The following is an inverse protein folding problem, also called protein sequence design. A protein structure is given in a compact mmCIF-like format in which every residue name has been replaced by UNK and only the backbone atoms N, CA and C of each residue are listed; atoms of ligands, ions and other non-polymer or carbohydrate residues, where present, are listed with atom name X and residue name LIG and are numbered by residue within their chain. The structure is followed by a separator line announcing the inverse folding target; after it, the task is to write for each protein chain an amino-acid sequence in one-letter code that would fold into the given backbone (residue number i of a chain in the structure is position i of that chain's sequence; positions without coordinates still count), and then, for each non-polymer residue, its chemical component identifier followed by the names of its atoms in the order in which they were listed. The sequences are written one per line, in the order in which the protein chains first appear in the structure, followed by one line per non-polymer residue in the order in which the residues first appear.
data_IF_405913470728
#
_entry.id   IF_405913470728
#
_cell.length_a   1.000
_cell.length_b   1.000
_cell.length_c   1.000
_cell.angle_alpha   90.00
_cell.angle_beta   90.00
_cell.angle_gamma   90.00
#
_symmetry.space_group_name_H-M   'P 1'
#
loop_
_entity.id
_entity.type
_entity.pdbx_description
1 polymer ?
#
# COMPACT_ATOMS: atom_id res chain seq x y z
N UNK A 1 58.37 -17.25 -8.01
CA UNK A 1 57.19 -16.04 -8.72
C UNK A 1 55.61 -16.21 -8.39
N UNK A 2 54.93 -15.96 -7.43
CA UNK A 2 53.33 -16.56 -7.33
C UNK A 2 52.60 -15.09 -7.97
N UNK A 3 52.21 -15.26 -8.85
CA UNK A 3 51.38 -14.18 -9.56
C UNK A 3 50.46 -13.56 -8.94
N UNK A 4 50.58 -12.14 -9.44
CA UNK A 4 48.68 -11.55 -8.76
C UNK A 4 48.18 -11.41 -9.12
N UNK A 5 47.47 -13.09 -9.63
CA UNK A 5 46.14 -13.54 -10.45
C UNK A 5 45.21 -13.12 -9.79
N UNK A 6 44.89 -13.44 -8.23
CA UNK A 6 43.89 -13.44 -7.24
C UNK A 6 43.01 -11.84 -7.66
N UNK A 7 43.43 -10.65 -7.44
CA UNK A 7 43.26 -9.20 -6.80
C UNK A 7 42.60 -9.31 -8.15
N UNK A 8 42.99 -9.61 -9.05
CA UNK A 8 41.59 -8.64 -10.48
C UNK A 8 40.32 -9.97 -10.93
N UNK A 9 40.53 -11.01 -10.22
CA UNK A 9 39.59 -12.27 -10.23
C UNK A 9 38.52 -11.46 -9.29
N UNK A 10 38.98 -11.40 -8.15
CA UNK A 10 38.42 -11.01 -6.79
C UNK A 10 37.27 -9.58 -6.93
N UNK A 11 38.06 -8.56 -7.40
CA UNK A 11 36.97 -7.29 -8.10
C UNK A 11 36.17 -7.85 -8.78
N UNK A 12 36.23 -8.35 -10.30
CA UNK A 12 35.19 -9.07 -10.80
C UNK A 12 34.31 -10.15 -9.97
N UNK A 13 34.41 -11.01 -9.23
CA UNK A 13 33.80 -11.59 -8.69
C UNK A 13 32.77 -11.15 -7.65
N UNK A 14 33.18 -10.10 -6.62
CA UNK A 14 32.92 -9.23 -5.74
C UNK A 14 31.60 -8.40 -6.47
N UNK A 15 32.09 -7.82 -7.52
CA UNK A 15 31.23 -7.36 -8.35
C UNK A 15 29.49 -7.74 -8.96
N UNK A 16 30.16 -9.24 -9.81
CA UNK A 16 29.49 -10.03 -10.12
C UNK A 16 28.29 -10.76 -8.90
N UNK A 17 28.56 -10.41 -7.67
CA UNK A 17 27.09 -10.90 -6.27
C UNK A 17 27.09 -9.24 -6.03
N UNK A 18 28.02 -8.52 -5.56
CA UNK A 18 27.44 -7.15 -5.25
C UNK A 18 26.25 -6.54 -6.04
N UNK A 19 26.24 -6.33 -7.23
CA UNK A 19 25.72 -5.74 -8.44
C UNK A 19 24.26 -6.58 -8.27
N UNK A 20 24.08 -7.55 -8.41
CA UNK A 20 22.67 -8.09 -8.15
C UNK A 20 21.98 -8.09 -7.08
N UNK A 21 22.79 -8.14 -5.95
CA UNK A 21 22.48 -7.98 -5.02
C UNK A 21 21.78 -6.21 -4.21
N UNK A 22 22.66 -5.16 -4.84
CA UNK A 22 22.12 -4.12 -4.98
C UNK A 22 21.06 -3.69 -5.93
N UNK A 23 20.87 -4.56 -6.81
CA UNK A 23 19.78 -4.23 -7.92
C UNK A 23 18.34 -4.62 -6.97
N UNK A 24 18.61 -5.97 -6.63
CA UNK A 24 17.49 -6.50 -5.89
C UNK A 24 17.22 -5.74 -4.60
N UNK A 25 18.37 -5.14 -3.65
CA UNK A 25 17.66 -4.09 -2.30
C UNK A 25 17.11 -2.88 -2.82
N UNK A 26 17.38 -2.45 -3.73
CA UNK A 26 16.37 -1.44 -4.68
C UNK A 26 15.30 -1.84 -4.92
N UNK A 27 14.78 -3.15 -5.86
CA UNK A 27 13.51 -3.34 -6.19
C UNK A 27 12.74 -3.49 -4.61
N UNK A 28 13.52 -4.20 -4.05
CA UNK A 28 12.73 -4.31 -2.58
C UNK A 28 12.27 -3.00 -2.25
N UNK A 29 12.97 -1.86 -2.44
CA UNK A 29 12.70 -0.42 -1.50
C UNK A 29 11.88 0.07 -2.18
N UNK A 30 11.61 0.08 -3.65
CA UNK A 30 11.04 0.59 -4.54
C UNK A 30 9.79 0.03 -4.26
N UNK A 31 9.32 -1.01 -4.50
CA UNK A 31 8.08 -2.26 -3.90
C UNK A 31 7.18 -1.84 -2.41
N UNK A 32 8.36 -1.71 -2.11
CA UNK A 32 7.73 -1.39 -0.14
C UNK A 32 7.45 0.32 -0.13
N UNK A 33 8.10 0.79 -1.01
CA UNK A 33 7.65 2.18 -0.95
C UNK A 33 6.39 2.59 -1.69
N UNK A 34 5.94 1.68 -2.38
CA UNK A 34 5.28 1.79 -3.71
C UNK A 34 3.98 0.97 -2.88
N UNK A 35 4.01 -0.20 -2.44
CA UNK A 35 3.03 -0.51 -1.52
C UNK A 35 2.52 0.25 -0.26
N UNK A 36 3.63 1.04 0.59
CA UNK A 36 3.04 2.03 1.51
C UNK A 36 2.68 2.99 0.73
N UNK A 37 3.05 4.01 -0.31
CA UNK A 37 2.10 4.87 -1.38
C UNK A 37 0.45 4.18 -1.19
N UNK A 38 0.53 2.93 -1.32
CA UNK A 38 -0.50 2.99 -1.61
C UNK A 38 -2.15 2.68 -0.26
N UNK A 39 -1.00 2.31 0.43
CA UNK A 39 -1.87 1.85 1.64
C UNK A 39 -1.96 3.32 2.45
N UNK A 40 -1.49 4.29 2.38
CA UNK A 40 -1.53 5.25 2.81
C UNK A 40 -2.77 6.23 2.03
N UNK A 41 -2.46 6.05 0.43
CA UNK A 41 -4.20 6.51 -0.10
C UNK A 41 -5.12 5.54 0.36
N UNK A 42 -5.52 4.35 0.63
CA UNK A 42 -6.59 3.78 0.84
C UNK A 42 -6.71 4.32 2.37
N UNK A 43 -6.00 4.47 3.32
CA UNK A 43 -6.61 5.43 4.36
C UNK A 43 -7.19 6.62 4.04
N UNK A 44 -6.15 7.11 3.60
CA UNK A 44 -6.78 8.56 3.59
C UNK A 44 -8.57 8.64 2.61
N UNK A 45 -8.67 7.42 1.77
CA UNK A 45 -9.97 7.28 1.25
C UNK A 45 -11.00 6.93 2.08
N UNK A 46 -10.42 6.48 2.64
CA UNK A 46 -11.35 5.83 4.04
C UNK A 46 -11.82 6.40 5.03
N UNK A 47 -10.67 6.96 5.17
CA UNK A 47 -11.17 8.63 6.59
C UNK A 47 -12.51 9.08 5.62
N UNK A 48 -11.59 9.12 4.32
CA UNK A 48 -13.34 11.03 3.87
C UNK A 48 -14.49 10.23 3.36
N UNK A 49 -14.05 8.72 3.09
CA UNK A 49 -15.51 7.87 3.61
C UNK A 49 -16.17 7.86 4.29
N UNK A 50 -15.73 7.89 5.48
CA UNK A 50 -16.26 7.26 6.59
C UNK A 50 -16.64 9.09 6.88
N UNK A 51 -15.90 10.53 6.89
CA UNK A 51 -16.11 11.62 7.33
C UNK A 51 -17.48 11.65 6.08
N UNK A 52 -17.97 11.60 4.97
CA UNK A 52 -18.92 11.78 4.24
C UNK A 52 -20.17 11.51 4.18
N UNK A 53 -20.06 9.86 5.01
CA UNK A 53 -20.90 8.99 5.50
C UNK A 53 -21.82 9.67 6.82
N UNK A 54 -20.44 10.05 7.57
CA UNK A 54 -21.05 10.32 9.01
C UNK A 54 -21.56 11.70 8.57
N UNK A 55 -21.71 12.54 7.55
CA UNK A 55 -22.29 13.70 7.15
C UNK A 55 -23.89 13.61 6.29
N UNK A 56 -24.50 12.30 6.42
CA UNK A 56 -25.44 11.39 5.87
C UNK A 56 -25.73 11.60 4.24
N UNK A 57 -24.24 11.76 3.49
CA UNK A 57 -23.75 11.72 2.51
C UNK A 57 -24.22 10.35 1.93
N UNK A 58 -24.80 10.52 0.50
CA UNK A 58 -24.72 8.80 0.04
C UNK A 58 -23.84 7.84 -0.06
N UNK A 59 -24.23 6.62 0.38
CA UNK A 59 -23.07 5.65 0.58
C UNK A 59 -22.02 5.73 -1.19
N UNK A 60 -22.89 5.19 -2.11
CA UNK A 60 -22.22 5.02 -3.26
C UNK A 60 -21.45 5.86 -3.71
N UNK A 61 -21.60 7.17 -3.16
CA UNK A 61 -20.31 8.51 -3.29
C UNK A 61 -19.53 8.15 -2.82
N UNK A 62 -19.45 7.42 -1.73
CA UNK A 62 -18.22 7.21 -0.65
C UNK A 62 -17.40 5.97 -0.94
N UNK A 63 -18.72 4.64 -1.57
CA UNK A 63 -17.48 3.46 -2.34
C UNK A 63 -17.12 3.93 -3.61
N UNK A 64 -17.60 5.07 -4.28
CA UNK A 64 -17.09 5.22 -5.83
C UNK A 64 -15.59 6.14 -5.24
N UNK A 65 -15.65 6.86 -4.11
CA UNK A 65 -14.45 7.60 -3.85
C UNK A 65 -13.47 7.00 -3.76
N UNK A 66 -13.38 5.66 -2.83
CA UNK A 66 -12.36 4.89 -2.51
C UNK A 66 -12.03 3.94 -3.48
N UNK A 67 -12.99 3.76 -5.14
CA UNK A 67 -12.37 2.93 -5.86
C UNK A 67 -11.79 3.44 -6.83
N UNK A 68 -12.20 5.19 -6.95
CA UNK A 68 -11.20 6.18 -7.04
C UNK A 68 -9.85 6.44 -7.04
N UNK A 69 -9.87 6.53 -5.68
CA UNK A 69 -8.29 6.43 -5.24
C UNK A 69 -7.41 5.64 -5.36
N UNK A 70 -7.90 3.92 -5.08
CA UNK A 70 -6.73 3.24 -5.22
C UNK A 70 -7.75 2.28 -6.37
N UNK A 71 -7.10 1.76 -7.62
CA UNK A 71 -7.86 0.80 -8.50
C UNK A 71 -8.09 -0.83 -7.78
N UNK A 72 -8.94 -1.42 -8.15
CA UNK A 72 -9.61 -2.46 -7.38
C UNK A 72 -9.50 -2.23 -5.94
N UNK A 73 -9.75 -1.41 -5.31
CA UNK A 73 -10.25 -1.49 -3.63
C UNK A 73 -11.86 -2.04 -3.90
N UNK A 74 -11.64 -2.69 -3.03
CA UNK A 74 -13.39 -3.29 -2.35
C UNK A 74 -13.65 -2.50 -0.98
N UNK A 75 -14.89 -1.42 -0.64
CA UNK A 75 -15.31 -0.97 0.39
C UNK A 75 -16.55 -1.66 1.15
N UNK A 76 -16.74 -1.85 2.24
CA UNK A 76 -17.54 -1.86 2.95
C UNK A 76 -18.23 -0.85 3.92
N UNK A 77 -19.35 -0.64 4.54
CA UNK A 77 -19.78 0.20 5.42
C UNK A 77 -20.19 -0.49 6.56
N UNK A 78 -19.82 -0.07 8.06
CA UNK A 78 -20.23 -0.92 9.12
C UNK A 78 -20.13 0.10 10.35
N UNK A 79 -22.17 -0.10 10.44
CA UNK A 79 -22.41 1.18 11.76
C UNK A 79 -22.03 0.38 13.18
N UNK A 80 -21.68 0.83 13.90
CA UNK A 80 -21.09 0.61 15.36
C UNK A 80 -21.77 1.65 15.99
N UNK A 81 -22.72 1.46 17.18
CA UNK A 81 -23.70 2.58 18.10
C UNK A 81 -23.42 3.73 17.56
N UNK A 82 -22.37 4.67 17.79
CA UNK A 82 -22.79 6.04 17.25
C UNK A 82 -21.43 6.61 16.22
N UNK A 83 -20.74 5.54 15.65
CA UNK A 83 -19.54 5.64 14.74
C UNK A 83 -20.31 5.06 13.46
N UNK A 84 -19.87 5.31 12.04
CA UNK A 84 -19.55 4.95 11.14
C UNK A 84 -18.08 4.71 10.74
N UNK A 85 -18.07 3.35 10.78
CA UNK A 85 -16.67 2.74 10.51
C UNK A 85 -16.92 2.26 8.47
N UNK A 86 -15.96 2.57 7.28
CA UNK A 86 -15.30 2.58 6.27
C UNK A 86 -14.34 1.68 6.24
N UNK A 87 -14.57 0.37 5.54
CA UNK A 87 -13.28 -0.61 5.89
C UNK A 87 -12.90 -0.61 4.25
N UNK A 88 -12.15 -0.59 3.43
CA UNK A 88 -11.10 -1.10 2.49
C UNK A 88 -10.43 -2.25 2.26
N UNK A 89 -10.40 -2.44 0.99
CA UNK A 89 -9.19 -3.48 1.35
C UNK A 89 -8.97 -3.19 -0.76
N UNK A 90 -7.64 -3.14 -0.78
CA UNK A 90 -7.01 -3.10 -2.27
C UNK A 90 -5.75 -3.98 -2.53
N UNK A 91 -5.28 -4.55 -3.77
CA UNK A 91 -4.51 -5.36 -4.06
C UNK A 91 -3.33 -4.58 -3.82
N UNK A 92 -2.16 -4.71 -3.31
CA UNK A 92 -0.51 -4.31 -3.13
C UNK A 92 -0.11 -3.90 -3.94
N UNK A 93 -0.36 -4.14 -5.05
CA UNK A 93 0.66 -3.80 -6.16
C UNK A 93 0.63 -5.10 -7.24
N UNK A 94 0.98 -4.19 -8.75
CA UNK A 94 1.96 -5.87 -9.23
C UNK A 94 3.03 -6.29 -8.94
N UNK A 95 3.96 -5.75 -8.53
CA UNK A 95 5.10 -6.31 -7.32
C UNK A 95 4.73 -7.66 -6.87
N UNK A 96 3.91 -7.41 -5.90
CA UNK A 96 3.06 -8.16 -4.86
C UNK A 96 1.78 -8.87 -5.05
N UNK A 97 2.35 -10.14 -6.28
CA UNK A 97 0.71 -10.51 -6.36
C UNK A 97 0.16 -11.31 -5.33
N UNK A 98 -1.07 -11.57 -4.75
CA UNK A 98 -2.00 -12.16 -4.21
C UNK A 98 -1.63 -11.34 -2.36
N UNK A 99 -0.70 -10.36 -2.65
CA UNK A 99 -0.73 -9.52 -0.64
C UNK A 99 -2.22 -8.03 -1.22
N UNK A 100 -2.96 -8.03 -0.01
CA UNK A 100 -4.11 -6.63 0.09
C UNK A 100 -3.57 -6.24 1.30
N UNK A 101 -3.60 -4.81 0.58
CA UNK A 101 -3.56 -3.72 1.45
C UNK A 101 -5.44 -3.50 2.46
N UNK A 102 -5.35 -3.23 3.48
CA UNK A 102 -6.43 -3.05 4.26
C UNK A 102 -6.15 -1.34 5.28
N UNK A 103 -7.45 -1.26 4.92
CA UNK A 103 -7.67 0.42 5.64
C UNK A 103 -8.97 0.48 6.16
N UNK A 104 -9.34 0.53 7.73
CA UNK A 104 -10.65 1.02 8.67
C UNK A 104 -10.19 2.42 8.85
N UNK A 105 -10.73 3.15 8.56
CA UNK A 105 -11.56 4.62 9.78
C UNK A 105 -12.82 4.66 10.12
N UNK A 106 -13.13 5.22 11.11
CA UNK A 106 -14.62 5.25 11.86
C UNK A 106 -14.51 6.76 12.08
N UNK A 107 -16.19 7.22 11.38
CA UNK A 107 -16.14 8.82 12.18
C UNK A 107 -17.50 8.76 12.68
N UNK A 108 -17.70 9.90 13.96
CA UNK A 108 -19.04 9.47 14.27
C UNK A 108 -20.23 9.98 13.47
N UNK A 109 -20.92 9.21 13.89
CA UNK A 109 -22.68 8.93 12.80
C UNK A 109 -22.97 10.33 13.39
N UNK A 110 -23.20 11.63 13.19
CA UNK A 110 -23.77 12.77 13.62
C UNK A 110 -24.42 13.20 14.53
N UNK A 111 -23.51 13.21 15.98
CA UNK A 111 -24.57 13.04 17.09
C UNK A 111 -26.21 13.35 17.34
N UNK A 112 -26.88 12.67 17.39
CA UNK A 112 -28.17 12.94 18.13
C UNK A 112 -28.02 12.94 19.74
#
# INVERSE_FOLDING_TARGET
MRGRLGDRGSVSAEFAVALPAIVLLVALCVGALSTASRQVRLQDATADAARLVARGDDEGRAFALVAGAVGGARSALAREDDLVCVVASAPAGPVLPGVRVHARSCALDGGR
#
